data_IF_721209396626
#
_entry.id   IF_721209396626
#
_cell.length_a   1.000
_cell.length_b   1.000
_cell.length_c   1.000
_cell.angle_alpha   90.00
_cell.angle_beta   90.00
_cell.angle_gamma   90.00
#
_symmetry.space_group_name_H-M   'P 1'
#
loop_
_entity.id
_entity.type
_entity.pdbx_description
1 polymer ?
#
# COMPACT_ATOMS: atom_id res chain seq x y z
N UNK A 1 1.82 27.36 0.80
CA UNK A 1 0.74 26.96 1.17
C UNK A 1 -0.15 25.32 0.16
N UNK A 2 0.56 24.92 -0.40
CA UNK A 2 0.18 23.21 -0.83
C UNK A 2 1.40 22.65 0.42
N UNK A 3 2.64 23.12 0.59
CA UNK A 3 3.28 22.52 1.69
C UNK A 3 2.78 22.18 2.78
N UNK A 4 2.29 23.12 3.63
CA UNK A 4 1.59 22.74 5.17
C UNK A 4 0.76 21.98 5.32
N UNK A 5 0.00 21.31 3.75
CA UNK A 5 -0.99 20.48 3.89
C UNK A 5 -0.65 18.97 4.26
N UNK A 6 0.45 18.83 3.61
CA UNK A 6 1.07 17.11 4.00
C UNK A 6 2.08 17.32 4.69
N UNK A 7 2.67 18.34 5.20
CA UNK A 7 3.97 18.50 6.29
C UNK A 7 3.30 17.71 8.06
N UNK A 8 2.44 18.44 7.96
CA UNK A 8 1.27 18.18 9.66
C UNK A 8 0.98 16.71 9.57
N UNK A 9 0.51 15.98 8.70
CA UNK A 9 0.08 14.45 8.72
C UNK A 9 1.52 13.82 9.13
N UNK A 10 2.24 14.50 7.83
CA UNK A 10 3.55 13.16 7.89
C UNK A 10 4.06 13.35 9.01
N UNK A 11 4.03 14.66 9.44
CA UNK A 11 5.26 14.77 11.16
C UNK A 11 4.71 14.07 11.93
N UNK A 12 3.08 13.93 12.03
CA UNK A 12 2.04 13.21 13.16
C UNK A 12 2.35 11.65 13.19
N UNK A 13 2.12 11.28 11.87
CA UNK A 13 2.86 9.71 11.41
C UNK A 13 4.16 9.60 11.73
N UNK A 14 5.20 10.60 12.19
CA UNK A 14 6.55 10.04 12.79
C UNK A 14 6.28 10.01 14.24
N UNK A 15 5.34 11.30 14.96
CA UNK A 15 5.66 11.21 16.29
C UNK A 15 4.42 10.06 16.80
N UNK A 16 4.09 9.33 15.80
CA UNK A 16 2.99 7.78 16.40
C UNK A 16 3.97 7.07 16.97
N UNK A 17 5.54 7.25 16.71
CA UNK A 17 6.15 5.48 17.11
C UNK A 17 6.00 4.37 16.47
N UNK A 18 5.56 4.08 15.59
CA UNK A 18 5.50 3.27 14.80
C UNK A 18 6.30 2.36 14.01
N UNK A 19 6.36 0.79 13.75
CA UNK A 19 7.09 0.64 13.06
C UNK A 19 7.65 1.12 11.47
N UNK A 20 7.01 1.93 11.02
CA UNK A 20 7.01 2.53 9.75
C UNK A 20 5.86 3.50 9.65
N UNK A 21 6.08 5.02 9.95
CA UNK A 21 5.25 5.92 9.42
C UNK A 21 4.73 5.87 7.98
N UNK A 22 5.03 5.44 7.17
CA UNK A 22 4.34 5.15 6.08
C UNK A 22 3.16 4.51 6.02
N UNK A 23 3.58 3.39 6.67
CA UNK A 23 2.23 2.46 6.97
C UNK A 23 1.49 3.09 7.44
N UNK A 24 1.50 3.88 8.72
CA UNK A 24 0.86 4.84 9.49
C UNK A 24 -0.32 5.20 8.21
N UNK A 25 0.51 6.35 7.44
CA UNK A 25 -0.07 6.93 6.85
C UNK A 25 -0.96 6.28 5.65
N UNK A 26 -0.27 5.48 4.95
CA UNK A 26 -0.99 4.43 4.37
C UNK A 26 -2.62 3.85 5.11
N UNK A 27 -2.40 3.47 6.15
CA UNK A 27 -3.56 2.98 6.50
C UNK A 27 -4.65 4.34 6.83
N UNK A 28 -4.04 5.09 7.54
CA UNK A 28 -5.30 6.41 7.33
C UNK A 28 -5.69 6.93 6.00
N UNK A 29 -5.06 7.17 5.24
CA UNK A 29 -5.32 7.46 3.53
C UNK A 29 -6.34 6.57 3.31
N UNK A 30 -6.07 5.17 3.45
CA UNK A 30 -7.08 3.76 2.83
C UNK A 30 -8.39 4.14 3.95
N UNK A 31 -8.67 4.19 5.02
CA UNK A 31 -9.59 4.43 5.95
C UNK A 31 -10.17 5.73 5.51
N UNK A 32 -9.95 6.85 5.27
CA UNK A 32 -10.41 8.16 4.81
C UNK A 32 -10.89 7.83 3.23
N UNK A 33 -10.11 7.03 2.60
CA UNK A 33 -10.65 6.73 1.54
C UNK A 33 -12.40 6.20 1.34
N UNK A 34 -12.04 4.94 2.28
CA UNK A 34 -13.30 4.05 2.29
C UNK A 34 -14.37 4.75 2.69
N UNK A 35 -14.00 5.77 3.83
CA UNK A 35 -14.88 6.82 4.33
C UNK A 35 -15.75 7.78 3.45
N UNK A 36 -14.60 8.38 2.68
CA UNK A 36 -15.38 9.34 1.45
C UNK A 36 -16.26 8.23 0.40
N UNK A 37 -15.39 7.35 0.10
CA UNK A 37 -16.40 6.18 -0.99
C UNK A 37 -18.08 5.81 -0.06
N UNK A 38 -17.78 5.40 1.04
CA UNK A 38 -19.03 4.45 1.41
C UNK A 38 -19.64 5.20 2.77
N UNK A 39 -19.00 6.43 3.28
CA UNK A 39 -19.43 7.20 4.83
C UNK A 39 -20.60 7.44 4.40
N UNK A 40 -20.99 8.35 5.51
CA UNK A 40 -22.13 8.63 5.46
C UNK A 40 -22.74 10.00 4.82
N UNK A 41 -21.61 10.65 4.35
CA UNK A 41 -21.62 11.85 3.17
C UNK A 41 -21.53 11.40 1.73
N UNK A 42 -21.90 9.79 1.74
CA UNK A 42 -21.88 9.19 0.22
C UNK A 42 -21.52 9.99 -0.82
N UNK A 43 -20.33 9.99 -1.13
CA UNK A 43 -19.67 10.32 -2.33
C UNK A 43 -20.03 9.47 -3.70
N UNK A 44 -20.16 8.60 -3.29
CA UNK A 44 -20.92 7.25 -4.06
C UNK A 44 -22.13 7.44 -4.84
N UNK A 45 -22.87 9.04 -4.33
CA UNK A 45 -24.00 9.52 -5.09
C UNK A 45 -24.14 10.37 -5.87
N UNK A 46 -22.81 11.47 -5.44
CA UNK A 46 -22.09 12.21 -6.69
C UNK A 46 -21.78 11.52 -7.94
N UNK A 47 -22.04 12.49 -8.95
CA UNK A 47 -22.49 11.25 -10.29
C UNK A 47 -20.69 11.24 -11.34
N UNK A 48 -19.67 12.37 -10.97
CA UNK A 48 -18.13 12.02 -11.18
C UNK A 48 -17.49 10.86 -10.46
N UNK A 49 -17.65 10.96 -8.96
CA UNK A 49 -17.56 9.71 -7.93
C UNK A 49 -18.03 8.54 -8.43
N UNK A 50 -19.29 8.16 -8.87
CA UNK A 50 -20.08 7.27 -9.35
C UNK A 50 -18.97 6.51 -10.63
N UNK A 51 -19.24 7.72 -11.57
CA UNK A 51 -18.24 7.98 -12.85
C UNK A 51 -17.13 6.62 -12.64
N UNK A 52 -15.73 7.52 -11.75
CA UNK A 52 -14.68 6.87 -11.56
C UNK A 52 -14.82 5.32 -10.45
N UNK A 53 -15.95 5.16 -10.08
CA UNK A 53 -15.53 3.78 -8.98
C UNK A 53 -16.31 3.05 -10.35
N UNK A 54 -17.45 3.01 -11.14
CA UNK A 54 -17.62 2.36 -12.39
C UNK A 54 -16.69 2.19 -12.99
N UNK A 55 -15.81 2.80 -13.22
CA UNK A 55 -14.85 2.44 -14.71
C UNK A 55 -13.48 1.72 -14.01
N UNK A 56 -12.95 2.05 -12.05
CA UNK A 56 -11.94 1.46 -11.64
C UNK A 56 -12.20 -0.02 -11.43
N UNK A 57 -13.69 0.21 -10.65
CA UNK A 57 -13.67 -0.72 -9.51
C UNK A 57 -13.02 -1.40 -8.42
N UNK A 58 -12.91 -2.14 -7.83
CA UNK A 58 -12.20 -2.22 -6.41
C UNK A 58 -11.01 -3.41 -6.38
N UNK A 59 -10.07 -3.70 -5.94
CA UNK A 59 -9.36 -4.68 -5.67
C UNK A 59 -10.03 -5.76 -5.13
N UNK A 60 -9.54 -6.88 -4.65
CA UNK A 60 -10.26 -7.99 -3.94
C UNK A 60 -10.35 -7.77 -2.38
N UNK A 61 -9.30 -7.14 -1.85
CA UNK A 61 -9.01 -6.61 -0.52
C UNK A 61 -10.11 -5.69 -0.25
N UNK A 62 -9.86 -4.71 -1.25
CA UNK A 62 -10.98 -3.22 -0.71
C UNK A 62 -12.37 -3.33 -0.89
N UNK A 63 -13.08 -4.75 -1.76
CA UNK A 63 -14.18 -5.23 -1.76
C UNK A 63 -14.31 -6.24 -0.41
N UNK A 64 -13.65 -6.77 0.16
CA UNK A 64 -13.67 -7.12 1.50
C UNK A 64 -13.85 -6.35 2.30
N UNK A 65 -12.76 -5.08 2.03
CA UNK A 65 -12.71 -4.28 3.33
C UNK A 65 -14.56 -3.09 3.25
N UNK A 66 -14.69 -3.02 2.19
CA UNK A 66 -16.15 -2.72 1.94
C UNK A 66 -17.13 -3.15 2.64
N UNK A 67 -16.76 -4.19 2.25
CA UNK A 67 -18.40 -5.18 2.92
C UNK A 67 -18.37 -5.28 4.57
N UNK A 68 -17.40 -5.36 5.04
CA UNK A 68 -16.65 -5.19 6.30
C UNK A 68 -16.89 -3.52 7.27
N UNK A 69 -16.71 -2.85 6.41
CA UNK A 69 -17.38 -1.41 6.73
C UNK A 69 -18.37 -1.01 7.36
N UNK A 70 -19.58 -2.16 6.38
CA UNK A 70 -21.05 -1.95 6.98
C UNK A 70 -22.04 -1.42 6.01
N UNK A 71 -22.23 -0.48 5.16
CA UNK A 71 -22.47 0.00 4.52
C UNK A 71 -23.27 -0.60 3.56
N UNK A 72 -24.05 -1.73 3.24
CA UNK A 72 -24.30 -2.43 2.66
C UNK A 72 -25.10 -1.90 1.70
N UNK A 73 -26.05 -1.02 2.12
CA UNK A 73 -27.12 -0.11 0.71
C UNK A 73 -25.77 0.56 -0.39
N UNK A 74 -25.07 1.74 -0.04
CA UNK A 74 -23.85 2.42 -0.87
C UNK A 74 -22.77 1.07 -1.58
N UNK A 75 -22.55 -0.17 -0.60
CA UNK A 75 -21.86 -0.81 -1.55
C UNK A 75 -22.86 -1.91 -3.07
N UNK A 76 -24.35 -1.99 -2.17
CA UNK A 76 -24.67 -2.84 -3.21
C UNK A 76 -25.43 -1.35 -4.53
N UNK A 77 -25.29 -0.47 -4.06
CA UNK A 77 -25.65 0.86 -5.30
C UNK A 77 -24.73 0.76 -5.67
N UNK A 78 -23.27 0.75 -5.92
CA UNK A 78 -21.92 0.71 -6.71
C UNK A 78 -21.90 -0.11 -7.15
N UNK A 79 -21.30 -0.90 -6.96
CA UNK A 79 -21.48 -2.77 -7.08
C UNK A 79 -22.75 -2.82 -8.18
N UNK A 80 -24.03 -2.46 -8.10
CA UNK A 80 -25.01 -2.53 -9.63
C UNK A 80 -24.85 -1.60 -10.50
N UNK A 81 -23.71 -0.54 -10.62
CA UNK A 81 -23.67 0.08 -11.86
C UNK A 81 -22.29 -0.33 -12.29
N UNK A 82 -21.56 -0.37 -11.29
CA UNK A 82 -20.33 -1.25 -11.85
C UNK A 82 -20.78 -2.46 -12.14
N UNK A 83 -21.25 -3.35 -11.58
CA UNK A 83 -21.33 -4.58 -12.51
C UNK A 83 -21.93 -4.48 -14.15
N UNK A 84 -23.28 -3.53 -13.97
CA UNK A 84 -23.98 -3.13 -15.66
C UNK A 84 -22.42 -2.98 -16.37
N UNK A 85 -21.52 -1.79 -16.27
CA UNK A 85 -20.48 -1.34 -16.82
C UNK A 85 -19.74 -2.57 -16.81
N UNK A 86 -19.21 -3.61 -16.16
CA UNK A 86 -18.77 -4.26 -16.63
C UNK A 86 -19.47 -5.58 -17.54
N UNK A 87 -20.32 -5.52 -17.57
CA UNK A 87 -21.55 -6.74 -18.35
C UNK A 87 -20.96 -5.57 -19.80
N UNK A 88 -21.21 -4.53 -20.27
CA UNK A 88 -21.41 -3.78 -21.20
C UNK A 88 -19.91 -3.73 -21.59
N UNK A 89 -19.14 -3.72 -21.43
CA UNK A 89 -17.59 -3.33 -21.11
C UNK A 89 -16.97 -5.10 -21.74
N UNK A 90 -17.53 -6.29 -21.08
CA UNK A 90 -17.31 -7.94 -21.12
C UNK A 90 -18.01 -8.43 -22.75
N UNK A 91 -19.46 -7.70 -22.85
CA UNK A 91 -19.60 -8.06 -24.19
C UNK A 91 -18.88 -7.86 -24.92
N UNK A 92 -18.53 -6.22 -25.15
CA UNK A 92 -17.70 -5.83 -26.15
C UNK A 92 -16.40 -6.27 -26.44
N UNK A 93 -15.97 -6.89 -25.48
CA UNK A 93 -14.36 -7.67 -25.49
C UNK A 93 -14.73 -9.19 -26.00
N UNK A 94 -15.88 -9.92 -25.77
CA UNK A 94 -16.17 -11.15 -26.18
C UNK A 94 -16.59 -11.10 -27.80
N UNK A 95 -17.51 -9.77 -28.12
CA UNK A 95 -17.90 -9.61 -29.74
C UNK A 95 -16.13 -9.68 -30.44
N UNK A 96 -15.36 -8.71 -29.83
CA UNK A 96 -13.61 -8.63 -30.28
C UNK A 96 -12.95 -9.86 -30.00
N UNK A 97 -13.15 -11.11 -29.77
CA UNK A 97 -12.86 -12.28 -28.76
C UNK A 97 -11.66 -12.19 -30.21
N UNK A 98 -10.19 -12.04 -29.47
CA UNK A 98 -9.11 -12.38 -30.46
C UNK A 98 -7.90 -13.79 -29.28
N UNK A 99 -7.74 -14.43 -30.28
CA UNK A 99 -6.61 -15.39 -29.50
C UNK A 99 -5.17 -14.65 -29.80
N UNK A 100 -4.51 -14.94 -28.72
CA UNK A 100 -3.03 -14.42 -28.50
C UNK A 100 -2.47 -14.81 -29.47
N UNK A 101 -1.29 -14.04 -30.37
CA UNK A 101 -0.77 -14.23 -31.47
C UNK A 101 0.03 -15.68 -31.30
N UNK A 102 -0.39 -16.18 -32.63
CA UNK A 102 0.36 -17.74 -32.83
C UNK A 102 1.32 -17.28 -33.19
N UNK A 103 2.23 -17.62 -32.81
CA UNK A 103 4.31 -17.65 -32.60
C UNK A 103 4.18 -17.11 -34.41
N UNK A 104 4.58 -16.25 -34.95
CA UNK A 104 4.98 -16.46 -36.28
C UNK A 104 6.28 -17.13 -36.57
N UNK A 105 6.38 -18.17 -37.65
CA UNK A 105 7.54 -19.02 -37.78
C UNK A 105 8.94 -18.40 -38.11
N UNK A 106 9.15 -17.08 -38.61
CA UNK A 106 10.32 -16.06 -38.52
C UNK A 106 10.49 -15.76 -37.06
N UNK A 107 9.90 -15.87 -36.00
CA UNK A 107 9.93 -15.64 -34.34
C UNK A 107 10.77 -17.07 -33.94
N UNK A 108 10.73 -18.24 -34.24
CA UNK A 108 11.83 -19.45 -33.96
C UNK A 108 12.68 -19.23 -33.96
N UNK A 109 13.51 -18.01 -34.81
CA UNK A 109 15.28 -18.20 -34.39
C UNK A 109 15.73 -17.08 -33.35
N UNK A 110 14.88 -16.59 -32.51
CA UNK A 110 14.95 -15.54 -31.26
C UNK A 110 14.82 -16.78 -30.05
N UNK A 111 15.79 -17.64 -29.19
CA UNK A 111 15.80 -18.16 -28.30
C UNK A 111 15.72 -16.56 -26.93
N UNK A 112 14.52 -16.25 -26.99
CA UNK A 112 13.74 -15.55 -25.86
C UNK A 112 12.94 -16.12 -25.17
N UNK A 113 13.18 -16.31 -23.96
CA UNK A 113 12.14 -17.13 -22.85
C UNK A 113 10.93 -16.98 -23.24
N UNK A 114 9.54 -17.30 -23.69
CA UNK A 114 8.28 -16.88 -24.32
C UNK A 114 7.57 -16.13 -23.23
N UNK A 115 7.37 -15.43 -23.65
CA UNK A 115 6.36 -14.33 -22.73
C UNK A 115 5.43 -14.68 -22.09
N UNK A 116 4.91 -15.00 -20.72
CA UNK A 116 3.53 -15.61 -20.40
C UNK A 116 2.59 -14.61 -20.98
N UNK A 117 2.80 -13.67 -20.89
CA UNK A 117 1.76 -12.52 -21.06
C UNK A 117 1.34 -12.71 -22.77
N UNK A 118 2.36 -13.33 -23.66
CA UNK A 118 2.67 -12.88 -25.01
C UNK A 118 1.86 -13.65 -25.89
N UNK A 119 0.73 -14.57 -25.03
CA UNK A 119 -0.46 -15.56 -25.51
C UNK A 119 -1.47 -15.78 -25.03
N UNK A 120 -1.65 -14.49 -24.35
CA UNK A 120 -3.43 -14.37 -23.44
C UNK A 120 -4.19 -14.20 -24.74
N UNK A 121 -5.59 -13.84 -24.66
CA UNK A 121 -6.62 -13.78 -25.43
C UNK A 121 -7.02 -12.21 -24.81
N UNK A 122 -7.77 -11.36 -25.62
CA UNK A 122 -7.86 -9.91 -25.06
C UNK A 122 -8.75 -10.29 -23.96
N UNK A 123 -9.40 -10.89 -24.11
CA UNK A 123 -10.96 -11.34 -23.20
C UNK A 123 -9.70 -11.09 -21.14
N UNK A 124 -8.68 -11.87 -21.68
CA UNK A 124 -8.40 -12.60 -19.80
C UNK A 124 -7.42 -11.37 -19.83
N UNK A 125 -6.59 -10.57 -21.29
CA UNK A 125 -5.88 -9.44 -20.82
C UNK A 125 -6.70 -7.95 -20.08
N UNK A 126 -7.71 -8.17 -20.67
CA UNK A 126 -9.14 -7.49 -20.19
C UNK A 126 -8.95 -7.86 -18.62
N UNK A 127 -9.68 -8.58 -18.36
CA UNK A 127 -9.92 -9.52 -16.80
C UNK A 127 -8.80 -8.86 -15.82
N UNK A 128 -7.69 -9.39 -16.37
CA UNK A 128 -6.42 -8.81 -15.69
C UNK A 128 -6.04 -7.40 -15.16
N UNK A 129 -6.90 -6.93 -16.43
CA UNK A 129 -6.52 -5.00 -16.10
C UNK A 129 -7.34 -4.95 -15.00
N UNK A 130 -8.94 -5.55 -14.92
CA UNK A 130 -9.79 -5.03 -14.36
C UNK A 130 -9.43 -5.23 -12.65
N UNK A 131 -8.48 -7.09 -12.71
CA UNK A 131 -8.12 -6.95 -11.45
C UNK A 131 -7.25 -6.27 -11.01
N UNK A 132 -6.42 -5.57 -12.17
CA UNK A 132 -5.15 -4.56 -11.30
C UNK A 132 -5.71 -3.38 -11.29
N UNK A 133 -6.84 -2.60 -11.38
CA UNK A 133 -8.19 -1.75 -11.17
C UNK A 133 -8.12 -1.31 -9.84
N UNK A 134 -8.56 -0.02 -9.24
CA UNK A 134 -8.90 -0.06 -7.72
C UNK A 134 -8.79 1.59 -7.85
N UNK A 135 -9.93 1.84 -7.16
CA UNK A 135 -10.49 3.13 -6.90
C UNK A 135 -9.62 3.46 -6.12
N UNK A 136 -9.65 2.88 -4.76
CA UNK A 136 -9.34 3.23 -3.51
C UNK A 136 -7.97 3.17 -3.55
N UNK A 137 -7.18 2.34 -4.37
CA UNK A 137 -5.44 2.53 -3.88
C UNK A 137 -5.35 3.37 -4.92
N UNK A 138 -5.91 3.90 -5.62
CA UNK A 138 -5.50 4.98 -7.21
C UNK A 138 -5.58 6.11 -5.90
N UNK A 139 -6.47 6.30 -5.46
CA UNK A 139 -6.99 7.93 -4.46
C UNK A 139 -5.70 7.55 -3.67
N UNK A 140 -5.23 6.40 -2.36
CA UNK A 140 -4.20 6.42 -1.26
C UNK A 140 -2.73 6.06 -2.45
N UNK A 141 -2.80 5.68 -3.57
CA UNK A 141 -1.22 5.82 -4.51
C UNK A 141 -1.10 7.73 -4.54
N UNK A 142 -2.16 8.25 -4.72
CA UNK A 142 -2.06 9.50 -5.63
C UNK A 142 -1.57 10.22 -4.69
N UNK A 143 -2.01 10.25 -3.32
CA UNK A 143 -1.31 11.08 -2.19
C UNK A 143 -0.18 10.47 -1.33
N UNK A 144 -0.27 9.65 -1.18
CA UNK A 144 1.39 8.57 -1.13
C UNK A 144 2.25 9.08 -1.44
N UNK A 145 2.51 9.49 -2.73
CA UNK A 145 3.08 10.19 -3.68
C UNK A 145 3.50 11.35 -2.98
N UNK A 146 3.10 12.43 -2.54
CA UNK A 146 2.70 13.75 -2.24
C UNK A 146 3.48 13.77 -1.25
N UNK A 147 3.00 12.49 0.05
CA UNK A 147 3.79 12.43 1.32
C UNK A 147 5.34 12.45 0.99
N UNK A 148 5.27 11.52 0.21
CA UNK A 148 6.86 10.67 -0.54
C UNK A 148 7.69 12.36 -0.55
N UNK A 149 7.14 12.74 -1.18
CA UNK A 149 7.68 13.75 -1.88
C UNK A 149 8.14 15.53 -0.64
N UNK A 150 7.09 15.36 -0.42
CA UNK A 150 7.20 16.26 1.18
C UNK A 150 8.38 15.55 2.44
N UNK A 151 8.40 14.23 2.14
CA UNK A 151 9.72 13.38 3.43
C UNK A 151 10.99 14.27 2.49
N UNK A 152 10.98 14.25 1.78
CA UNK A 152 12.31 14.31 0.96
C UNK A 152 12.50 15.71 0.77
N UNK A 153 11.46 17.14 1.00
CA UNK A 153 11.53 18.74 0.96
C UNK A 153 11.86 18.32 2.67
N UNK A 154 11.51 17.95 3.37
CA UNK A 154 12.06 17.96 4.88
C UNK A 154 13.11 17.63 5.53
N UNK A 155 13.72 16.55 4.27
CA UNK A 155 14.71 16.31 4.65
C UNK A 155 15.89 17.37 4.06
N UNK A 156 15.81 17.41 2.82
CA UNK A 156 16.64 18.06 2.34
C UNK A 156 16.95 19.52 3.19
N UNK A 157 15.60 20.45 3.37
CA UNK A 157 15.35 21.50 4.59
C UNK A 157 16.34 21.17 5.74
N UNK A 158 16.69 19.83 6.70
CA UNK A 158 17.13 19.90 7.42
C UNK A 158 16.82 19.86 8.82
N UNK A 159 15.09 20.15 8.70
CA UNK A 159 14.04 20.61 9.66
C UNK A 159 14.62 19.61 11.03
N UNK A 160 15.38 20.58 12.12
CA UNK A 160 15.85 19.85 13.19
C UNK A 160 14.51 18.86 14.02
N UNK A 161 13.39 19.28 14.40
CA UNK A 161 12.08 18.02 14.74
C UNK A 161 12.14 16.81 13.81
N UNK A 162 12.26 17.11 12.17
CA UNK A 162 11.85 16.02 11.42
C UNK A 162 12.91 15.14 11.61
N UNK A 163 14.32 15.88 11.69
CA UNK A 163 15.62 14.83 11.57
C UNK A 163 16.02 14.25 12.69
N UNK A 164 15.65 14.82 13.75
CA UNK A 164 15.64 13.91 15.53
C UNK A 164 14.23 12.55 15.30
N UNK A 165 13.04 13.09 14.63
CA UNK A 165 12.00 11.99 14.61
C UNK A 165 12.49 10.72 13.69
N UNK A 166 13.42 10.80 12.88
CA UNK A 166 13.77 10.08 11.72
C UNK A 166 14.68 9.46 12.31
N UNK A 167 16.05 9.93 13.10
CA UNK A 167 17.34 9.07 13.41
C UNK A 167 16.54 8.52 14.85
N UNK A 168 15.54 8.60 15.76
CA UNK A 168 14.87 7.81 16.94
C UNK A 168 13.71 7.14 16.63
N UNK A 169 13.50 7.34 15.13
CA UNK A 169 11.88 6.33 14.68
C UNK A 169 12.91 5.05 14.81
N UNK A 170 11.80 3.90 14.74
CA UNK A 170 12.07 2.66 14.71
C UNK A 170 12.08 2.26 13.10
N UNK A 171 12.64 2.78 11.90
CA UNK A 171 12.99 2.81 10.87
C UNK A 171 11.58 2.68 10.01
N UNK A 172 11.96 1.44 8.80
CA UNK A 172 10.57 1.57 7.83
C UNK A 172 10.11 -0.12 7.86
N UNK A 173 9.22 -0.31 7.11
CA UNK A 173 8.91 -1.70 6.69
C UNK A 173 9.62 -1.81 4.98
N UNK A 174 10.14 -2.77 4.96
CA UNK A 174 10.74 -2.98 3.67
C UNK A 174 10.15 -2.83 2.54
N UNK A 175 8.82 -3.13 1.93
CA UNK A 175 8.48 -2.25 0.73
C UNK A 175 8.84 -0.93 1.08
N UNK A 176 8.48 0.36 2.11
CA UNK A 176 8.68 2.00 2.33
C UNK A 176 10.15 2.16 2.16
N UNK A 177 11.08 1.14 3.01
CA UNK A 177 12.53 1.00 3.07
C UNK A 177 12.65 1.35 0.90
N UNK A 178 12.16 0.31 0.36
CA UNK A 178 12.25 0.50 -1.10
C UNK A 178 12.22 2.04 -1.64
N UNK A 179 11.18 2.22 -1.24
CA UNK A 179 10.08 3.27 -1.74
C UNK A 179 11.20 4.83 -1.69
N UNK A 180 11.54 4.76 -0.42
CA UNK A 180 12.31 5.95 -0.18
C UNK A 180 13.73 5.87 -1.25
N UNK A 181 14.69 4.70 -0.99
CA UNK A 181 15.81 4.34 -1.69
C UNK A 181 15.57 4.96 -3.36
N UNK A 182 14.40 4.48 -4.14
CA UNK A 182 14.29 4.62 -4.93
C UNK A 182 13.36 6.35 -5.34
N UNK A 183 12.72 6.85 -4.08
CA UNK A 183 12.29 8.50 -4.21
C UNK A 183 13.45 9.52 -4.27
N UNK A 184 14.50 8.60 -3.29
CA UNK A 184 15.67 9.48 -2.98
C UNK A 184 16.41 10.11 -4.28
N UNK A 185 16.43 8.85 -5.70
CA UNK A 185 17.54 9.12 -6.44
C UNK A 185 16.28 10.02 -7.47
N UNK A 186 14.74 10.16 -7.36
CA UNK A 186 14.34 10.99 -7.90
C UNK A 186 14.38 12.75 -7.65
N UNK A 187 14.28 12.68 -6.47
CA UNK A 187 14.45 13.92 -5.43
C UNK A 187 15.35 14.23 -4.74
N UNK A 188 16.31 13.97 -4.12
CA UNK A 188 17.63 13.99 -4.05
C UNK A 188 18.83 13.98 -5.06
N UNK A 189 19.83 15.22 -4.57
CA UNK A 189 21.12 14.76 -5.59
C UNK A 189 22.26 13.98 -5.02
N UNK A 190 23.01 13.54 -5.15
CA UNK A 190 24.18 12.76 -4.82
C UNK A 190 24.91 12.36 -3.44
N UNK A 191 24.54 13.64 -3.13
CA UNK A 191 25.64 13.85 -1.54
C UNK A 191 24.22 14.23 -0.70
N UNK A 192 23.04 14.26 -0.81
CA UNK A 192 21.94 14.30 -0.12
C UNK A 192 21.65 12.66 0.19
N UNK A 193 21.39 12.06 -0.84
CA UNK A 193 21.50 10.35 -1.09
C UNK A 193 22.31 9.91 -0.08
N UNK A 194 23.64 10.54 -0.36
CA UNK A 194 24.54 9.71 0.64
C UNK A 194 24.20 9.36 1.59
N UNK A 195 24.01 11.03 2.67
CA UNK A 195 23.37 11.54 3.94
C UNK A 195 22.08 10.68 4.41
N UNK A 196 21.23 10.26 3.32
CA UNK A 196 20.20 9.89 4.00
C UNK A 196 20.53 8.14 4.22
N UNK A 197 21.13 7.54 3.21
CA UNK A 197 21.69 6.37 3.40
C UNK A 197 22.88 5.87 4.54
N UNK A 198 23.30 6.78 5.22
CA UNK A 198 24.47 6.96 6.30
C UNK A 198 23.36 6.93 7.52
N UNK A 199 22.09 7.31 7.60
CA UNK A 199 20.74 7.26 8.29
C UNK A 199 20.34 6.04 8.53
N UNK A 200 19.38 5.82 7.06
CA UNK A 200 18.51 4.75 7.23
C UNK A 200 19.32 3.31 6.83
N UNK A 201 20.01 3.27 6.89
CA UNK A 201 20.70 1.92 6.72
C UNK A 201 21.59 0.92 7.95
N UNK A 202 22.07 1.38 8.67
CA UNK A 202 21.82 1.32 10.38
C UNK A 202 20.94 1.19 10.69
N UNK A 203 20.01 2.08 10.73
CA UNK A 203 18.55 2.18 11.53
C UNK A 203 17.81 1.24 10.87
N UNK A 204 17.85 0.41 9.98
CA UNK A 204 17.13 -0.47 9.22
C UNK A 204 17.79 -1.59 9.56
N UNK A 205 19.10 -2.20 9.55
CA UNK A 205 20.04 -3.25 9.96
C UNK A 205 19.18 -3.58 11.61
N UNK A 206 19.15 -2.78 12.38
CA UNK A 206 19.52 -2.53 13.84
C UNK A 206 17.93 -2.92 14.17
N UNK A 207 16.72 -2.23 13.36
CA UNK A 207 15.22 -2.77 13.55
C UNK A 207 14.77 -3.73 13.13
N UNK A 208 15.94 -3.95 12.23
CA UNK A 208 15.44 -5.90 11.56
C UNK A 208 15.66 -6.67 12.61
N UNK A 209 17.16 -7.01 13.65
CA UNK A 209 17.59 -7.73 14.24
C UNK A 209 17.17 -7.49 15.64
N UNK A 210 15.98 -6.03 16.24
CA UNK A 210 15.42 -6.17 17.17
C UNK A 210 14.34 -6.41 17.24
N UNK A 211 13.58 -6.93 16.02
CA UNK A 211 12.23 -7.47 15.72
C UNK A 211 12.61 -8.93 15.73
N UNK A 212 13.85 -9.38 15.47
CA UNK A 212 14.11 -10.74 15.05
C UNK A 212 14.14 -11.31 16.36
N UNK A 213 14.90 -10.52 17.12
CA UNK A 213 15.32 -11.18 18.48
C UNK A 213 13.86 -10.83 19.23
N UNK A 214 12.98 -9.59 19.14
CA UNK A 214 11.52 -10.07 20.04
C UNK A 214 10.39 -11.28 19.48
N UNK A 215 10.91 -11.66 18.38
CA UNK A 215 9.89 -13.16 17.53
C UNK A 215 10.87 -14.41 17.93
N UNK A 216 12.34 -14.52 18.31
CA UNK A 216 12.75 -15.44 19.16
C UNK A 216 12.44 -15.88 19.76
N UNK A 217 12.64 -14.88 21.26
CA UNK A 217 11.80 -14.54 22.29
C UNK A 217 10.06 -14.76 22.57
N UNK A 218 9.37 -14.76 21.62
CA UNK A 218 7.99 -15.25 21.52
C UNK A 218 7.80 -16.70 21.42
N UNK A 219 8.70 -17.22 20.45
CA UNK A 219 8.77 -18.58 19.88
C UNK A 219 9.11 -19.53 21.07
N UNK A 220 10.36 -18.89 22.49
CA UNK A 220 10.81 -19.58 23.53
C UNK A 220 9.60 -19.21 24.03
N UNK A 221 8.83 -18.75 24.09
CA UNK A 221 7.28 -18.62 25.55
C UNK A 221 6.57 -19.77 24.93
N UNK A 222 6.38 -20.70 23.77
CA UNK A 222 5.89 -21.82 23.67
C UNK A 222 6.50 -23.25 24.15
N UNK A 223 8.05 -22.45 24.55
CA UNK A 223 8.73 -23.98 25.24
C UNK A 223 8.17 -23.81 26.53
N UNK A 224 7.88 -25.01 27.34
CA UNK A 224 7.48 -25.56 28.70
C UNK A 224 8.56 -24.65 30.00
N UNK A 225 9.55 -24.88 29.19
CA UNK A 225 11.10 -24.09 30.42
C UNK A 225 10.46 -22.35 30.42
N UNK A 226 10.42 -21.91 29.50
CA UNK A 226 10.11 -20.36 29.60
C UNK A 226 8.41 -19.92 29.73
N UNK A 227 7.51 -21.10 30.21
CA UNK A 227 6.22 -20.30 29.94
C UNK A 227 6.12 -19.50 31.58
N UNK A 228 6.92 -19.33 32.67
CA UNK A 228 6.54 -18.16 33.30
C UNK A 228 7.83 -17.20 33.31
N UNK A 229 8.34 -17.08 32.15
CA UNK A 229 9.18 -15.99 32.06
C UNK A 229 8.69 -14.74 31.86
N UNK A 230 9.77 -13.57 31.61
CA UNK A 230 8.36 -12.02 30.99
C UNK A 230 8.42 -12.24 29.80
N UNK A 231 7.28 -11.99 28.95
CA UNK A 231 6.94 -11.64 27.51
C UNK A 231 8.13 -10.77 27.17
N UNK A 232 8.60 -9.54 27.94
CA UNK A 232 9.30 -8.14 27.65
C UNK A 232 8.66 -7.85 26.21
N UNK A 233 9.09 -7.25 25.14
CA UNK A 233 8.21 -6.99 24.24
C UNK A 233 7.83 -8.02 23.01
N UNK A 234 7.83 -8.88 23.56
CA UNK A 234 7.04 -10.50 22.58
C UNK A 234 5.97 -10.61 22.24
N UNK A 235 4.73 -10.10 22.92
CA UNK A 235 3.34 -10.26 23.47
C UNK A 235 3.02 -9.94 21.37
N UNK A 236 4.09 -8.76 21.04
CA UNK A 236 3.12 -8.17 19.75
C UNK A 236 4.05 -8.38 18.17
N UNK A 237 5.49 -9.05 19.15
CA UNK A 237 6.63 -9.41 18.34
C UNK A 237 6.06 -9.95 16.65
N UNK A 238 5.31 -11.09 16.38
CA UNK A 238 4.72 -11.33 15.26
C UNK A 238 4.08 -10.35 14.05
N UNK A 239 2.91 -9.43 15.09
CA UNK A 239 2.17 -8.01 14.24
C UNK A 239 3.47 -7.24 13.50
N UNK A 240 4.38 -6.96 14.31
CA UNK A 240 5.34 -6.06 14.14
C UNK A 240 6.14 -6.13 13.19
N UNK A 241 6.45 -7.32 13.38
CA UNK A 241 7.41 -8.25 12.49
C UNK A 241 6.94 -8.67 11.08
N UNK A 242 5.48 -8.95 10.62
CA UNK A 242 4.81 -8.80 9.59
C UNK A 242 4.09 -7.27 8.92
N UNK A 243 4.11 -6.40 9.77
CA UNK A 243 4.51 -4.81 9.55
C UNK A 243 5.33 -4.41 8.85
N UNK A 244 6.60 -5.13 9.38
CA UNK A 244 8.30 -4.71 9.11
C UNK A 244 8.34 -5.32 7.91
N UNK A 245 8.13 -7.03 7.44
CA UNK A 245 8.44 -7.59 6.31
C UNK A 245 7.73 -7.18 4.74
N UNK A 246 6.53 -6.84 5.66
CA UNK A 246 5.00 -7.06 4.23
C UNK A 246 4.35 -5.70 4.11
N UNK A 247 4.76 -4.72 4.96
CA UNK A 247 3.86 -3.48 5.36
C UNK A 247 2.32 -3.80 6.00
N UNK A 248 1.49 -2.64 6.10
CA UNK A 248 0.45 -3.33 6.59
C UNK A 248 0.15 -3.60 8.17
N UNK A 249 -1.38 -3.01 8.53
CA UNK A 249 -1.26 -4.22 10.15
C UNK A 249 -2.19 -5.33 9.96
N UNK A 250 -1.62 -6.16 10.39
CA UNK A 250 -2.17 -7.40 9.96
C UNK A 250 -3.29 -7.92 11.18
N UNK A 251 -3.03 -7.20 12.40
CA UNK A 251 -3.83 -7.29 13.36
C UNK A 251 -4.57 -6.32 13.95
N UNK A 252 -4.99 -5.21 12.64
CA UNK A 252 -6.06 -4.17 12.76
C UNK A 252 -7.03 -4.99 13.06
N UNK A 253 -8.45 -4.19 14.08
CA UNK A 253 -9.70 -5.23 13.23
C UNK A 253 -10.18 -4.27 12.09
N UNK A 254 -11.56 -5.16 11.46
CA UNK A 254 -11.72 -4.20 10.47
C UNK A 254 -12.05 -3.16 10.54
N UNK A 255 -11.98 -1.96 9.63
CA UNK A 255 -12.52 -0.84 10.15
C UNK A 255 -13.79 -0.73 9.69
N UNK A 256 -14.64 -0.33 10.48
CA UNK A 256 -16.57 -0.40 11.02
C UNK A 256 -16.94 1.38 10.66
N UNK A 257 -17.64 1.56 10.08
CA UNK A 257 -18.65 2.82 9.59
C UNK A 257 -18.74 3.43 11.26
N UNK A 258 -18.75 4.17 11.69
CA UNK A 258 -18.96 5.06 13.00
C UNK A 258 -20.43 5.63 12.91
#
# INVERSE_FOLDING_TARGET
>A
MKEQLYTIPLMDAFREKDECPFCFIHRSLEQHAIDFTLGSGASYMEDDIRFQTDKAGFCKDHYQKMFLYGNRLGSALILETHLKKLTKDLKEQMEHYSTGDKPSLLGRLKKSAPDPEAKTNNVSTWIRMQNKSCYICEQIETTYERYLATFFELFKRNEDEFMDLLKNGKGFCLPHFGDLLSGAERYLNEKDQARLREILFPQMIQNLERITGDVEWFQKKFDYQFKDADWKDAKDAVQRAMQKAGSGYPADPPYIQK
#
